data_IF_189555942256
#
_entry.id   IF_189555942256
#
_cell.length_a   1.000
_cell.length_b   1.000
_cell.length_c   1.000
_cell.angle_alpha   90.00
_cell.angle_beta   90.00
_cell.angle_gamma   90.00
#
_symmetry.space_group_name_H-M   'P 1'
#
loop_
_entity.id
_entity.type
_entity.pdbx_description
1 polymer ?
#
# COMPACT_ATOMS: atom_id res chain seq x y z
N UNK A 1 24.36 -17.95 -10.85
CA UNK A 1 22.80 -17.61 -12.11
C UNK A 1 22.04 -16.59 -11.12
N UNK A 2 21.89 -15.33 -11.87
CA UNK A 2 21.30 -14.38 -11.47
C UNK A 2 19.79 -15.11 -10.71
N UNK A 3 19.22 -14.09 -9.56
CA UNK A 3 18.41 -14.50 -8.89
C UNK A 3 17.10 -14.02 -9.39
N UNK A 4 17.52 -13.28 -10.21
CA UNK A 4 16.06 -13.08 -11.16
C UNK A 4 16.39 -12.61 -12.52
N UNK A 5 15.59 -13.02 -13.49
CA UNK A 5 15.35 -13.29 -15.12
C UNK A 5 15.32 -11.88 -15.52
N UNK A 6 16.56 -11.59 -16.87
CA UNK A 6 16.28 -10.31 -17.82
C UNK A 6 15.19 -9.69 -17.57
N UNK A 7 14.30 -10.23 -18.01
CA UNK A 7 12.06 -9.98 -17.76
C UNK A 7 12.44 -9.65 -17.14
N UNK A 8 12.84 -9.95 -15.70
CA UNK A 8 12.10 -9.29 -14.62
C UNK A 8 12.84 -8.00 -13.61
N UNK A 9 13.71 -7.93 -14.76
CA UNK A 9 14.61 -6.61 -13.87
C UNK A 9 14.69 -5.59 -15.00
N UNK A 10 14.23 -5.55 -16.23
CA UNK A 10 12.89 -4.68 -17.37
C UNK A 10 12.17 -3.96 -16.61
N UNK A 11 11.35 -5.11 -16.65
CA UNK A 11 9.94 -4.46 -15.22
C UNK A 11 9.65 -3.34 -14.19
N UNK A 12 11.41 -4.11 -13.54
CA UNK A 12 11.13 -3.44 -12.45
C UNK A 12 11.94 -2.25 -12.77
N UNK A 13 12.77 -1.45 -13.55
CA UNK A 13 13.43 -0.68 -14.15
C UNK A 13 12.70 0.60 -14.82
N UNK A 14 11.43 -0.32 -15.65
CA UNK A 14 10.19 0.41 -16.18
C UNK A 14 9.45 1.25 -15.19
N UNK A 15 9.13 0.34 -13.93
CA UNK A 15 8.22 1.04 -12.70
C UNK A 15 9.19 1.86 -12.03
N UNK A 16 10.30 1.75 -11.84
CA UNK A 16 11.13 2.73 -11.21
C UNK A 16 11.40 4.09 -12.09
N UNK A 17 11.30 3.85 -13.20
CA UNK A 17 11.25 5.07 -14.01
C UNK A 17 10.08 6.01 -13.50
N UNK A 18 8.46 4.89 -14.34
CA UNK A 18 7.07 5.84 -13.84
C UNK A 18 7.27 6.13 -12.79
N UNK A 19 7.69 5.53 -11.62
CA UNK A 19 7.78 6.10 -10.19
C UNK A 19 8.37 7.42 -10.15
N UNK A 20 9.87 7.68 -11.13
CA UNK A 20 10.58 8.65 -11.06
C UNK A 20 10.23 10.03 -11.82
N UNK A 21 9.21 9.66 -13.01
CA UNK A 21 8.78 11.01 -13.70
C UNK A 21 7.09 11.33 -12.76
N UNK A 22 6.93 9.80 -11.66
CA UNK A 22 5.17 10.10 -10.72
C UNK A 22 3.84 10.01 -11.80
N UNK A 23 4.23 8.79 -12.43
CA UNK A 23 2.82 8.64 -13.39
C UNK A 23 2.84 7.24 -12.19
N UNK A 24 3.56 6.84 -12.00
CA UNK A 24 3.50 4.99 -11.30
C UNK A 24 2.15 5.34 -10.23
N UNK A 25 1.31 4.30 -10.80
CA UNK A 25 -0.60 4.51 -9.63
C UNK A 25 -0.42 2.86 -9.13
N UNK A 26 -0.80 3.03 -8.44
CA UNK A 26 -1.11 1.83 -7.79
C UNK A 26 -2.41 1.48 -8.07
N UNK A 27 -3.07 -0.37 -8.13
CA UNK A 27 -3.84 -0.58 -8.95
C UNK A 27 -5.19 -0.29 -8.41
N UNK A 28 -5.58 -1.20 -6.89
CA UNK A 28 -6.66 -1.02 -6.13
C UNK A 28 -7.55 0.31 -6.17
N UNK A 29 -6.27 1.33 -5.58
CA UNK A 29 -6.26 2.65 -5.38
C UNK A 29 -6.14 4.04 -6.10
N UNK A 30 -5.54 3.57 -7.23
CA UNK A 30 -5.26 4.85 -7.90
C UNK A 30 -4.70 6.00 -7.84
N UNK A 31 -3.77 5.45 -6.46
CA UNK A 31 -2.99 6.64 -5.54
C UNK A 31 -1.61 6.44 -6.35
N UNK A 32 -0.74 7.69 -6.78
CA UNK A 32 0.29 7.76 -6.83
C UNK A 32 1.22 6.89 -5.93
N UNK A 33 2.35 6.04 -6.51
CA UNK A 33 3.31 5.82 -5.67
C UNK A 33 4.56 6.40 -5.14
N UNK A 34 4.84 6.69 -3.64
CA UNK A 34 5.61 7.54 -3.36
C UNK A 34 6.83 6.73 -3.29
N UNK A 35 6.86 5.79 -2.51
CA UNK A 35 7.76 4.83 -1.99
C UNK A 35 8.61 3.83 -3.04
N UNK A 36 9.78 3.90 -3.39
CA UNK A 36 10.62 3.05 -4.25
C UNK A 36 10.50 1.68 -3.96
N UNK A 37 10.40 1.10 -2.36
CA UNK A 37 9.85 -0.03 -2.24
C UNK A 37 8.55 -0.51 -2.69
N UNK A 38 7.61 0.23 -2.92
CA UNK A 38 6.27 0.04 -3.88
C UNK A 38 6.46 -0.34 -5.28
N UNK A 39 7.08 0.83 -5.64
CA UNK A 39 7.49 0.29 -7.29
C UNK A 39 8.28 -1.19 -7.65
N UNK A 40 9.41 -0.75 -6.91
CA UNK A 40 9.73 -2.83 -7.11
C UNK A 40 8.53 -3.56 -7.19
N UNK A 41 7.79 -3.74 -5.56
CA UNK A 41 6.83 -4.36 -5.64
C UNK A 41 6.00 -4.61 -6.83
N UNK A 42 5.10 -3.59 -7.25
CA UNK A 42 4.47 -3.35 -8.81
C UNK A 42 5.24 -4.31 -9.62
N UNK A 43 6.46 -3.88 -10.14
CA UNK A 43 7.57 -4.09 -10.93
C UNK A 43 7.86 -5.86 -11.47
N UNK A 44 7.78 -6.24 -9.98
CA UNK A 44 8.13 -7.58 -9.30
C UNK A 44 6.55 -8.36 -9.76
N UNK A 45 5.82 -7.81 -8.97
CA UNK A 45 4.32 -8.82 -9.81
C UNK A 45 4.01 -8.89 -11.10
N UNK A 46 4.23 -7.57 -11.39
CA UNK A 46 3.95 -7.61 -13.30
C UNK A 46 4.84 -8.47 -13.64
N UNK A 47 6.58 -8.94 -13.33
CA UNK A 47 7.15 -9.82 -13.98
C UNK A 47 6.55 -10.91 -13.68
N UNK A 48 6.20 -11.47 -12.51
CA UNK A 48 5.49 -12.69 -12.14
C UNK A 48 4.42 -12.94 -12.61
N UNK A 49 2.97 -12.07 -13.19
CA UNK A 49 2.34 -12.39 -13.83
C UNK A 49 2.96 -12.59 -15.69
N UNK A 50 3.97 -11.99 -16.07
CA UNK A 50 4.36 -12.04 -17.07
C UNK A 50 4.87 -13.32 -17.86
N UNK A 51 5.15 -14.21 -16.48
CA UNK A 51 6.02 -15.85 -16.60
C UNK A 51 6.99 -15.08 -16.64
N UNK A 52 8.14 -13.97 -16.16
CA UNK A 52 9.59 -13.89 -15.35
C UNK A 52 10.00 -14.95 -14.69
N UNK A 53 11.27 -15.11 -14.74
CA UNK A 53 12.52 -15.77 -13.43
C UNK A 53 12.27 -14.59 -12.42
N UNK A 54 10.88 -14.72 -11.56
CA UNK A 54 11.29 -14.38 -10.27
C UNK A 54 10.75 -15.32 -9.06
N UNK A 55 11.92 -14.75 -8.25
CA UNK A 55 11.56 -16.31 -6.91
C UNK A 55 10.53 -15.92 -6.48
N UNK A 56 9.52 -17.32 -5.32
CA UNK A 56 8.18 -17.22 -4.82
C UNK A 56 9.12 -16.03 -3.42
N UNK A 57 7.61 -15.97 -3.66
CA UNK A 57 8.02 -15.02 -2.05
C UNK A 57 8.10 -16.10 -1.30
N UNK A 58 8.77 -15.74 0.34
CA UNK A 58 8.86 -16.65 1.23
C UNK A 58 7.73 -16.91 1.43
N UNK A 59 7.11 -18.16 2.02
CA UNK A 59 5.47 -17.45 2.20
C UNK A 59 5.95 -17.51 4.20
N UNK A 60 5.49 -15.93 3.95
CA UNK A 60 5.17 -15.56 5.55
C UNK A 60 4.17 -16.05 6.46
N UNK A 61 4.40 -16.76 7.14
CA UNK A 61 3.10 -17.77 7.98
C UNK A 61 2.08 -16.08 7.65
N UNK A 62 1.38 -16.81 7.36
CA UNK A 62 -0.31 -15.70 7.17
C UNK A 62 -0.68 -15.55 8.61
N UNK A 63 -0.07 -14.14 9.17
CA UNK A 63 -1.22 -13.79 10.10
C UNK A 63 -2.36 -13.85 9.66
N UNK A 64 -2.93 -14.54 9.85
CA UNK A 64 -4.39 -14.80 10.34
C UNK A 64 -4.45 -13.65 10.78
N UNK A 65 -5.57 -12.69 10.54
CA UNK A 65 -5.48 -11.32 11.27
C UNK A 65 -5.73 -11.43 12.90
N UNK A 66 -4.50 -11.10 13.35
CA UNK A 66 -4.65 -10.81 14.85
C UNK A 66 -5.39 -9.85 14.50
N UNK A 67 -6.67 -10.25 15.02
CA UNK A 67 -8.19 -9.80 15.15
C UNK A 67 -8.04 -8.56 15.85
N UNK A 68 -7.72 -7.33 14.80
CA UNK A 68 -8.26 -6.07 15.24
C UNK A 68 -8.87 -5.75 16.42
N UNK A 69 -8.29 -5.99 17.69
CA UNK A 69 -9.19 -6.02 18.58
C UNK A 69 -9.55 -3.87 18.56
N UNK A 70 -10.47 -3.78 18.18
CA UNK A 70 -10.38 -2.58 17.42
C UNK A 70 -9.93 -1.36 18.59
N UNK A 71 -9.10 -0.59 17.17
CA UNK A 71 -9.14 0.64 18.17
C UNK A 71 -10.39 1.46 17.91
N UNK A 72 -11.11 1.32 19.29
CA UNK A 72 -12.51 1.45 19.80
C UNK A 72 -13.01 2.69 18.83
N UNK A 73 -13.86 2.64 17.51
CA UNK A 73 -14.62 3.11 17.02
C UNK A 73 -15.29 4.58 17.80
N UNK A 74 -15.51 4.40 19.23
CA UNK A 74 -15.69 4.98 20.17
C UNK A 74 -14.90 6.20 20.48
N UNK A 75 -13.81 6.49 19.82
CA UNK A 75 -13.16 7.62 20.22
C UNK A 75 -13.25 8.65 18.89
N UNK A 76 -13.89 8.71 17.63
CA UNK A 76 -13.96 9.21 17.10
C UNK A 76 -15.64 9.99 17.36
N UNK A 77 -15.90 9.13 17.66
CA UNK A 77 -17.85 9.47 17.76
C UNK A 77 -17.78 10.36 19.60
N UNK A 78 -16.85 10.49 20.26
CA UNK A 78 -16.86 11.22 21.71
C UNK A 78 -16.39 12.72 21.37
N UNK A 79 -15.38 12.78 20.27
CA UNK A 79 -14.70 13.75 19.91
C UNK A 79 -16.13 15.00 19.21
N UNK A 80 -16.58 14.37 18.20
CA UNK A 80 -17.78 14.97 17.55
C UNK A 80 -18.79 15.88 18.39
N UNK A 81 -19.17 14.69 19.67
CA UNK A 81 -20.40 14.93 20.48
C UNK A 81 -20.13 15.85 21.33
N UNK A 82 -18.99 16.11 22.12
CA UNK A 82 -18.21 17.05 23.40
C UNK A 82 -18.10 18.20 22.67
N UNK A 83 -18.22 18.26 20.82
CA UNK A 83 -17.63 19.75 20.46
C UNK A 83 -19.01 20.36 19.81
N UNK A 84 -20.25 19.55 19.96
CA UNK A 84 -21.59 19.83 19.73
C UNK A 84 -22.27 20.36 21.00
N UNK A 85 -22.61 19.68 21.87
CA UNK A 85 -22.29 20.15 23.42
C UNK A 85 -21.74 21.51 23.64
N UNK A 86 -20.40 21.58 23.60
CA UNK A 86 -19.67 22.63 23.90
C UNK A 86 -20.24 23.89 22.66
N UNK A 87 -20.91 23.55 21.61
CA UNK A 87 -20.91 25.10 21.08
C UNK A 87 -22.66 25.59 21.00
N UNK A 88 -23.77 25.04 21.83
CA UNK A 88 -24.90 25.38 22.38
C UNK A 88 -24.63 25.63 23.51
N UNK A 89 -23.64 25.59 24.53
CA UNK A 89 -23.46 26.20 25.79
C UNK A 89 -23.34 27.62 26.34
N UNK A 90 -22.60 27.84 25.09
CA UNK A 90 -22.35 29.22 24.66
C UNK A 90 -23.04 30.09 24.10
N UNK A 91 -24.05 30.03 23.94
CA UNK A 91 -25.61 30.82 23.19
C UNK A 91 -26.50 31.22 24.13
N UNK A 92 -26.28 30.87 25.49
CA UNK A 92 -27.43 31.34 26.57
C UNK A 92 -26.86 32.06 27.16
#
# INVERSE_FOLDING_TARGET
MAKYGKKAQRKVERAMHERKTGELRSGRSGKKVTSRKQAIAIGLSEARKAGAKVPKKAAKPSRTTAKRTGRPAKKRARKTAKRSMRKTARKS
#
